data_IF_626233364401
#
_entry.id   IF_626233364401
#
_cell.length_a   1.000
_cell.length_b   1.000
_cell.length_c   1.000
_cell.angle_alpha   90.00
_cell.angle_beta   90.00
_cell.angle_gamma   90.00
#
_symmetry.space_group_name_H-M   'P 1'
#
loop_
_entity.id
_entity.type
_entity.pdbx_description
1 polymer ?
#
# COMPACT_ATOMS: atom_id res chain seq x y z
N UNK A 1 -18.39 15.23 22.68
CA UNK A 1 -17.80 16.08 21.57
C UNK A 1 -16.67 15.75 20.80
N UNK A 2 -16.31 15.92 19.80
CA UNK A 2 -15.44 15.24 19.04
C UNK A 2 -14.32 15.76 19.33
N UNK A 3 -13.20 14.78 20.07
CA UNK A 3 -11.80 15.44 20.64
C UNK A 3 -10.97 15.40 19.08
N UNK A 4 -9.81 16.50 19.25
CA UNK A 4 -8.39 16.36 18.27
C UNK A 4 -8.28 15.02 18.04
N UNK A 5 -7.93 14.10 19.02
CA UNK A 5 -7.70 12.66 18.93
C UNK A 5 -8.42 11.90 18.51
N UNK A 6 -9.64 11.46 18.13
CA UNK A 6 -10.75 11.42 17.24
C UNK A 6 -10.46 11.68 16.34
N UNK A 7 -10.34 12.75 15.95
CA UNK A 7 -9.92 13.54 14.36
C UNK A 7 -8.62 12.63 13.82
N UNK A 8 -7.87 12.31 14.47
CA UNK A 8 -6.09 11.70 14.29
C UNK A 8 -7.09 10.33 14.01
N UNK A 9 -7.54 9.41 14.56
CA UNK A 9 -8.26 8.12 14.56
C UNK A 9 -8.93 8.04 13.89
N UNK A 10 -9.71 8.83 13.37
CA UNK A 10 -10.61 8.85 11.68
C UNK A 10 -9.79 8.82 10.74
N UNK A 11 -8.82 9.92 10.76
CA UNK A 11 -7.77 9.92 9.31
C UNK A 11 -6.83 8.87 9.29
N UNK A 12 -6.31 8.15 10.26
CA UNK A 12 -5.27 6.65 10.38
C UNK A 12 -6.77 5.61 9.69
N UNK A 13 -8.21 6.03 9.90
CA UNK A 13 -8.93 4.68 9.50
C UNK A 13 -9.14 4.89 7.81
N UNK A 14 -9.65 6.08 7.89
CA UNK A 14 -9.71 6.36 6.03
C UNK A 14 -8.44 6.11 5.48
N UNK A 15 -7.70 6.09 5.87
CA UNK A 15 -5.87 6.19 4.87
C UNK A 15 -6.00 4.50 4.91
N UNK A 16 -6.32 3.86 5.93
CA UNK A 16 -5.83 2.28 5.84
C UNK A 16 -6.86 1.64 5.00
N UNK A 17 -8.15 2.00 4.71
CA UNK A 17 -9.36 1.84 4.90
C UNK A 17 -9.06 2.03 2.89
N UNK A 18 -8.48 3.04 2.69
CA UNK A 18 -8.26 3.36 1.13
C UNK A 18 -7.19 2.92 0.52
N UNK A 19 -6.27 2.59 1.50
CA UNK A 19 -5.15 1.65 1.01
C UNK A 19 -5.26 0.37 0.71
N UNK A 20 -6.09 -0.39 1.77
CA UNK A 20 -6.52 -1.79 1.31
C UNK A 20 -7.73 -1.87 0.37
N UNK A 21 -8.91 -1.10 0.73
CA UNK A 21 -9.76 -1.13 -0.77
C UNK A 21 -9.04 -0.59 -1.67
N UNK A 22 -8.06 0.47 -2.11
CA UNK A 22 -7.33 1.05 -3.46
C UNK A 22 -6.44 -0.09 -3.86
N UNK A 23 -5.95 -1.03 -2.68
CA UNK A 23 -5.09 -2.46 -3.46
C UNK A 23 -5.63 -3.46 -3.87
N UNK A 24 -6.82 -3.80 -3.37
CA UNK A 24 -7.50 -5.04 -3.53
C UNK A 24 -8.73 -4.62 -4.62
N UNK A 25 -9.01 -3.16 -4.91
CA UNK A 25 -9.84 -2.46 -6.26
C UNK A 25 -8.98 -3.06 -7.21
N UNK A 26 -8.34 -2.52 -6.94
CA UNK A 26 -6.44 -2.28 -8.08
C UNK A 26 -6.48 -4.05 -8.67
N UNK A 27 -5.91 -4.53 -7.95
CA UNK A 27 -5.39 -6.20 -7.81
C UNK A 27 -6.82 -7.12 -8.15
N UNK A 28 -7.73 -6.81 -8.25
CA UNK A 28 -9.13 -8.13 -8.23
C UNK A 28 -10.02 -7.47 -9.43
N UNK A 29 -10.12 -6.31 -10.26
CA UNK A 29 -10.84 -5.54 -10.82
C UNK A 29 -10.13 -4.45 -11.88
N UNK A 30 -9.40 -3.66 -11.28
CA UNK A 30 -8.82 -3.08 -12.66
C UNK A 30 -7.80 -3.85 -13.20
N UNK A 31 -6.67 -4.68 -12.67
CA UNK A 31 -5.63 -5.41 -13.62
C UNK A 31 -6.40 -6.47 -14.24
N UNK A 32 -7.08 -7.19 -13.86
CA UNK A 32 -7.76 -8.53 -14.64
C UNK A 32 -8.73 -7.77 -15.76
N UNK A 33 -9.70 -6.78 -15.54
CA UNK A 33 -10.15 -5.82 -16.49
C UNK A 33 -9.19 -5.33 -17.42
N UNK A 34 -8.05 -5.19 -17.65
CA UNK A 34 -7.31 -4.50 -18.22
C UNK A 34 -6.71 -5.63 -19.14
N UNK A 35 -6.21 -6.42 -18.56
CA UNK A 35 -5.70 -7.40 -19.50
C UNK A 35 -6.82 -8.54 -20.03
N UNK A 36 -7.99 -8.72 -19.85
CA UNK A 36 -9.10 -8.91 -20.61
C UNK A 36 -9.40 -8.16 -21.75
N UNK A 37 -9.69 -6.87 -21.79
CA UNK A 37 -10.36 -5.60 -22.45
C UNK A 37 -9.35 -5.47 -23.34
N UNK A 38 -7.58 -5.64 -23.34
CA UNK A 38 -6.86 -4.74 -24.59
C UNK A 38 -6.04 -6.11 -24.99
N UNK A 39 -5.20 -5.67 -26.03
CA UNK A 39 -3.87 -6.43 -26.38
C UNK A 39 -2.86 -5.85 -25.09
N UNK A 40 -2.08 -7.25 -25.26
CA UNK A 40 -0.90 -7.12 -24.45
C UNK A 40 0.23 -5.63 -24.65
N UNK A 41 0.13 -5.20 -25.49
CA UNK A 41 0.58 -3.99 -25.99
C UNK A 41 -0.20 -2.92 -25.28
N UNK A 42 -1.20 -2.72 -25.91
CA UNK A 42 -1.80 -1.40 -24.81
C UNK A 42 -2.72 -1.63 -23.49
N UNK A 43 -3.18 -3.22 -22.72
CA UNK A 43 -2.46 -3.26 -21.56
C UNK A 43 -1.57 -2.76 -20.91
N UNK A 44 -0.56 -3.24 -20.99
CA UNK A 44 1.08 -2.97 -20.75
C UNK A 44 1.25 -1.50 -21.16
N UNK A 45 0.97 -0.92 -21.82
CA UNK A 45 1.25 0.75 -22.37
C UNK A 45 0.21 1.50 -20.90
N UNK A 46 -1.17 0.60 -20.59
CA UNK A 46 -1.68 1.65 -19.57
C UNK A 46 -1.67 1.39 -17.87
N UNK A 47 -0.98 -0.17 -17.80
CA UNK A 47 -0.49 -0.68 -17.01
C UNK A 47 0.75 0.11 -16.44
N UNK A 48 1.95 0.34 -17.12
CA UNK A 48 2.99 1.29 -17.08
C UNK A 48 2.66 2.72 -16.15
N UNK A 49 1.76 3.30 -17.01
CA UNK A 49 1.08 4.88 -16.58
C UNK A 49 0.13 5.00 -15.09
N UNK A 50 -0.36 3.48 -15.10
CA UNK A 50 -0.80 3.27 -13.38
C UNK A 50 -0.02 3.37 -13.01
N UNK A 51 0.61 2.08 -12.56
CA UNK A 51 2.05 1.49 -11.53
C UNK A 51 2.00 2.83 -10.62
N UNK A 52 2.90 4.02 -11.34
CA UNK A 52 3.17 5.00 -10.79
C UNK A 52 2.83 5.73 -9.79
N UNK A 53 1.30 5.96 -10.73
CA UNK A 53 0.48 6.74 -9.59
C UNK A 53 -0.40 5.71 -8.37
N UNK A 54 -0.54 4.70 -8.78
CA UNK A 54 -0.88 3.62 -7.70
C UNK A 54 0.12 3.26 -6.63
N UNK A 55 1.59 3.39 -7.11
CA UNK A 55 2.48 3.30 -5.62
C UNK A 55 2.62 5.19 -4.90
N UNK A 56 2.53 5.62 -5.46
CA UNK A 56 2.17 7.18 -4.81
C UNK A 56 0.95 7.32 -3.83
N UNK A 57 -0.16 6.90 -4.60
CA UNK A 57 -1.49 7.05 -3.71
C UNK A 57 -1.04 6.02 -2.76
N UNK A 58 -0.34 4.92 -2.75
CA UNK A 58 -0.05 3.85 -1.15
C UNK A 58 0.81 4.78 -0.70
N UNK A 59 1.80 5.63 -1.06
CA UNK A 59 2.69 5.93 0.05
C UNK A 59 2.26 7.61 0.84
N UNK A 60 1.37 8.12 0.06
CA UNK A 60 0.18 9.06 0.12
C UNK A 60 -0.12 8.70 1.71
N UNK A 61 -1.12 7.84 1.36
CA UNK A 61 -1.47 6.72 2.52
C UNK A 61 -1.07 6.41 3.88
N UNK A 62 0.13 5.92 3.49
CA UNK A 62 1.54 5.56 4.44
C UNK A 62 1.80 6.64 5.61
N UNK A 63 2.08 7.87 3.99
CA UNK A 63 2.75 9.08 5.52
C UNK A 63 1.63 9.33 6.01
N UNK A 64 1.00 9.76 5.71
CA UNK A 64 -1.13 9.84 6.80
C UNK A 64 -0.68 9.12 7.69
N UNK A 65 -1.36 7.78 7.90
CA UNK A 65 -0.91 7.00 8.61
C UNK A 65 0.01 6.77 9.32
N UNK A 66 1.79 7.08 9.22
CA UNK A 66 2.71 6.96 9.41
C UNK A 66 2.62 8.29 10.67
N UNK A 67 2.06 9.43 10.28
CA UNK A 67 2.18 10.61 11.05
C UNK A 67 1.12 10.46 12.04
N UNK A 68 -0.28 10.09 11.76
CA UNK A 68 -1.03 9.81 12.46
C UNK A 68 -0.80 8.68 13.75
N UNK A 69 -0.04 7.97 13.44
CA UNK A 69 -0.06 7.07 14.67
C UNK A 69 1.76 7.27 15.38
N UNK A 70 2.20 8.48 15.06
CA UNK A 70 3.60 9.09 15.55
C UNK A 70 2.77 9.81 16.38
N UNK A 71 1.79 10.99 15.81
CA UNK A 71 1.03 11.68 17.05
C UNK A 71 0.18 11.03 18.10
N UNK A 72 -0.61 9.75 17.80
CA UNK A 72 -0.94 9.00 18.88
C UNK A 72 0.13 8.44 19.76
N UNK A 73 0.85 8.16 19.43
CA UNK A 73 2.12 7.59 20.43
C UNK A 73 2.63 8.73 21.55
N UNK A 74 2.74 10.02 20.52
CA UNK A 74 3.09 10.93 21.76
C UNK A 74 2.28 11.54 22.62
N UNK A 75 1.48 11.64 21.96
CA UNK A 75 -0.04 12.17 22.92
C UNK A 75 -0.74 11.00 23.63
N UNK A 76 0.18 10.13 24.09
CA UNK A 76 -0.02 8.51 25.13
C UNK A 76 -1.66 8.34 24.83
N UNK A 77 -2.26 9.06 23.30
CA UNK A 77 -3.54 8.48 23.06
C UNK A 77 -3.91 6.59 22.24
N UNK A 78 -2.34 5.67 22.57
CA UNK A 78 -2.91 4.62 21.85
C UNK A 78 -1.58 4.27 22.73
N UNK A 79 -2.01 3.21 22.80
CA UNK A 79 -1.09 2.04 24.00
C UNK A 79 0.58 1.69 23.07
N UNK A 80 1.83 1.43 23.48
CA UNK A 80 2.56 1.54 22.51
C UNK A 80 3.11 -0.21 22.24
N UNK A 81 2.57 -0.68 22.53
CA UNK A 81 2.85 -1.91 21.70
C UNK A 81 2.41 -2.49 20.11
N UNK A 82 0.56 -1.85 19.93
CA UNK A 82 0.22 -2.08 19.11
C UNK A 82 0.09 -0.87 18.43
N UNK A 83 0.78 0.37 19.10
CA UNK A 83 1.19 1.55 17.85
C UNK A 83 2.64 1.38 17.18
N UNK A 84 3.35 1.07 18.11
CA UNK A 84 5.25 0.59 17.34
C UNK A 84 4.75 -0.91 16.43
N UNK A 85 4.42 -1.77 16.70
CA UNK A 85 3.89 -2.63 15.74
C UNK A 85 3.00 -2.29 14.29
N UNK A 86 2.48 -1.64 14.33
CA UNK A 86 1.75 -0.86 13.44
C UNK A 86 2.63 -0.02 12.84
N UNK A 87 3.28 1.34 13.44
CA UNK A 87 4.11 1.85 13.13
C UNK A 87 5.68 0.98 11.83
N UNK A 88 5.53 -0.14 12.34
CA UNK A 88 6.70 -0.62 12.02
C UNK A 88 6.34 -0.75 10.68
N UNK A 89 5.08 -1.72 10.36
CA UNK A 89 4.56 -2.62 9.35
C UNK A 89 3.97 -1.04 7.99
N UNK A 90 3.44 0.18 8.60
CA UNK A 90 3.26 1.08 7.88
C UNK A 90 4.83 1.56 7.39
N UNK A 91 5.80 1.70 8.27
CA UNK A 91 6.99 2.06 7.82
C UNK A 91 7.68 1.51 6.50
N UNK A 92 7.65 -0.14 6.86
CA UNK A 92 7.99 -1.12 6.10
C UNK A 92 6.98 -1.05 4.73
N UNK A 93 6.18 -0.72 4.35
CA UNK A 93 5.07 -0.62 3.82
C UNK A 93 5.59 0.66 2.30
N UNK A 94 5.85 1.29 3.63
CA UNK A 94 6.13 2.97 2.89
C UNK A 94 7.50 2.56 2.23
N UNK A 95 8.32 2.30 2.76
CA UNK A 95 9.95 1.65 1.99
C UNK A 95 9.65 1.30 0.61
N UNK A 96 8.74 -0.31 1.00
CA UNK A 96 8.52 -1.12 -0.07
C UNK A 96 8.00 -0.73 -1.55
N UNK A 97 6.80 0.32 -0.86
CA UNK A 97 5.96 1.64 -2.62
C UNK A 97 7.19 2.11 -2.81
N UNK A 98 8.25 2.99 -1.81
CA UNK A 98 9.13 4.20 -2.32
C UNK A 98 10.06 3.29 -2.92
N UNK A 99 10.39 2.29 -3.02
CA UNK A 99 11.58 0.76 -4.19
C UNK A 99 10.68 0.37 -5.01
N UNK A 100 9.35 0.20 -4.73
CA UNK A 100 8.39 -0.11 -6.01
C UNK A 100 8.55 1.01 -7.30
N UNK A 101 7.95 1.82 -6.86
CA UNK A 101 8.15 3.22 -7.56
C UNK A 101 9.35 3.79 -8.42
N UNK A 102 10.21 3.62 -7.30
CA UNK A 102 11.70 5.08 -7.97
C UNK A 102 12.90 4.16 -8.64
N UNK A 103 12.91 2.87 -7.60
CA UNK A 103 13.46 1.69 -8.37
C UNK A 103 13.21 0.80 -9.25
N UNK A 104 12.42 -0.36 -8.48
CA UNK A 104 12.26 -1.48 -9.13
C UNK A 104 11.33 -1.32 -10.80
N UNK A 105 10.32 -0.15 -10.78
CA UNK A 105 9.68 0.18 -11.77
C UNK A 105 10.81 0.74 -13.16
N UNK A 106 11.68 1.55 -12.54
CA UNK A 106 12.65 2.15 -13.67
C UNK A 106 13.08 1.12 -13.97
N UNK A 107 13.65 0.19 -13.19
CA UNK A 107 14.95 -1.17 -13.79
C UNK A 107 13.81 -1.82 -14.42
N UNK A 108 12.67 -2.04 -14.57
CA UNK A 108 11.60 -3.40 -15.21
C UNK A 108 11.49 -2.36 -16.31
N UNK A 109 11.02 -1.37 -17.04
CA UNK A 109 10.76 -0.34 -17.99
C UNK A 109 11.83 -0.61 -19.42
N UNK A 110 12.73 -0.37 -18.81
CA UNK A 110 13.38 -1.17 -20.52
C UNK A 110 14.17 -2.16 -21.05
N UNK A 111 13.66 -3.34 -19.93
CA UNK A 111 13.51 -4.84 -20.29
C UNK A 111 12.30 -5.24 -21.12
N UNK A 112 12.77 -6.15 -22.13
CA UNK A 112 11.58 -6.78 -23.14
C UNK A 112 11.20 -7.72 -21.98
N UNK A 113 9.41 -7.45 -21.97
CA UNK A 113 8.91 -8.91 -21.65
C UNK A 113 8.85 -10.20 -21.35
N UNK A 114 9.36 -10.38 -22.65
CA UNK A 114 10.09 -11.61 -22.88
C UNK A 114 11.42 -12.20 -22.58
N UNK A 115 12.06 -11.25 -21.47
CA UNK A 115 13.42 -11.63 -20.80
C UNK A 115 13.42 -12.06 -19.66
N UNK A 116 14.06 -12.55 -19.09
CA UNK A 116 13.96 -13.93 -17.95
C UNK A 116 14.46 -12.70 -17.22
N UNK A 117 14.83 -11.71 -16.77
CA UNK A 117 15.33 -10.57 -16.07
C UNK A 117 13.74 -9.75 -15.86
N UNK A 118 13.06 -9.46 -16.71
CA UNK A 118 12.06 -9.20 -16.04
C UNK A 118 10.91 -9.59 -15.86
N UNK A 119 10.53 -11.49 -16.24
CA UNK A 119 9.55 -12.12 -15.41
C UNK A 119 10.50 -12.03 -14.18
N UNK A 120 11.90 -12.30 -13.45
CA UNK A 120 11.93 -12.72 -12.23
C UNK A 120 11.94 -10.69 -11.70
N UNK A 121 12.03 -9.32 -12.23
CA UNK A 121 11.40 -8.39 -11.79
C UNK A 121 9.98 -8.31 -11.30
N UNK A 122 8.83 -8.75 -12.66
CA UNK A 122 7.77 -8.74 -12.26
C UNK A 122 6.97 -9.96 -11.55
N UNK A 123 8.27 -11.04 -10.86
CA UNK A 123 7.34 -11.57 -9.80
C UNK A 123 7.80 -11.40 -8.35
N UNK A 124 9.14 -10.41 -8.43
CA UNK A 124 9.58 -9.74 -7.17
C UNK A 124 7.92 -8.62 -6.72
N UNK A 125 7.87 -7.62 -8.05
CA UNK A 125 6.79 -6.94 -7.33
C UNK A 125 5.34 -7.31 -7.54
N UNK A 126 5.35 -8.65 -8.23
CA UNK A 126 4.07 -9.24 -7.88
C UNK A 126 4.03 -9.52 -6.23
N UNK A 127 4.90 -10.36 -5.78
CA UNK A 127 4.69 -11.26 -4.45
C UNK A 127 5.06 -9.77 -3.16
N UNK A 128 6.12 -8.65 -3.65
CA UNK A 128 5.47 -7.46 -2.50
C UNK A 128 4.26 -6.81 -2.66
N UNK A 129 3.50 -6.26 -4.00
CA UNK A 129 2.31 -6.34 -3.67
C UNK A 129 1.26 -7.48 -3.11
N UNK A 130 1.24 -8.42 -3.06
CA UNK A 130 0.51 -9.14 -1.85
C UNK A 130 0.96 -9.34 -0.88
N UNK A 131 2.49 -9.18 -0.44
CA UNK A 131 2.81 -9.06 0.90
C UNK A 131 1.98 -7.66 1.55
N UNK A 132 1.75 -6.37 0.88
CA UNK A 132 1.48 -5.09 1.12
C UNK A 132 -0.48 -5.08 1.50
N UNK A 133 -0.78 -5.93 0.63
CA UNK A 133 -2.38 -6.49 0.72
C UNK A 133 -2.51 -7.16 2.12
N UNK A 134 -1.64 -8.38 2.32
CA UNK A 134 -1.64 -8.73 3.81
C UNK A 134 -1.03 -8.37 5.02
N UNK A 135 -0.13 -7.19 4.70
CA UNK A 135 0.24 -6.14 5.63
C UNK A 135 -1.04 -5.52 5.92
N UNK A 136 -1.48 -4.84 5.19
CA UNK A 136 -2.90 -3.74 5.50
C UNK A 136 -4.08 -5.02 6.44
N UNK A 137 -4.09 -5.92 5.88
CA UNK A 137 -5.26 -6.80 6.26
C UNK A 137 -4.86 -6.96 7.59
N UNK A 138 -3.39 -7.27 8.10
CA UNK A 138 -3.22 -7.16 9.52
C UNK A 138 -3.27 -5.36 10.14
N UNK A 139 -3.02 -4.99 9.60
CA UNK A 139 -3.14 -3.72 10.41
C UNK A 139 -5.09 -3.43 10.26
N UNK A 140 -5.90 -4.00 9.70
CA UNK A 140 -6.88 -4.02 9.71
C UNK A 140 -7.56 -4.86 11.02
N UNK A 141 -7.21 -5.72 11.07
CA UNK A 141 -7.28 -7.03 12.01
C UNK A 141 -6.96 -6.29 13.19
N UNK A 142 -5.38 -6.15 13.29
CA UNK A 142 -5.22 -4.80 14.40
C UNK A 142 -6.20 -3.81 15.38
N UNK A 143 -6.23 -3.10 14.38
CA UNK A 143 -7.15 -2.19 14.31
C UNK A 143 -8.59 -2.17 15.33
N UNK A 144 -9.39 -3.55 14.91
CA UNK A 144 -10.42 -4.33 15.32
C UNK A 144 -10.09 -4.60 16.30
N UNK A 145 -9.36 -5.68 16.91
CA UNK A 145 -9.20 -6.91 17.72
C UNK A 145 -8.56 -5.73 19.40
N UNK A 146 -7.82 -4.03 18.65
CA UNK A 146 -7.41 -3.63 19.69
C UNK A 146 -8.03 -2.79 20.07
N UNK A 147 -9.15 -2.74 19.86
CA UNK A 147 -10.46 -1.83 20.12
C UNK A 147 -11.38 -2.56 20.94
N UNK A 148 -11.13 -4.28 20.85
CA UNK A 148 -12.12 -5.13 21.64
C UNK A 148 -11.80 -5.60 23.02
N UNK A 149 -9.92 -5.13 23.02
CA UNK A 149 -9.61 -5.96 24.73
C UNK A 149 -9.34 -4.38 24.92
#
# INVERSE_FOLDING_TARGET
>A
PFSPMDLVKYLYFVALACWVGGMVFFSAVVAPTLHRTLDAENAGRLTRQLFPKYYLFGLLCAGVAVWCLLVLLWRRAMSFWPGAFSLLLWGGAGVALWWLRFSLLPAMNPLERASAEWRQLHRVSVRLNAALVAAGLALLFLLVYARAA
#
